data_IF_839319101349
#
_entry.id   IF_839319101349
#
_cell.length_a   1.000
_cell.length_b   1.000
_cell.length_c   1.000
_cell.angle_alpha   90.00
_cell.angle_beta   90.00
_cell.angle_gamma   90.00
#
_symmetry.space_group_name_H-M   'P 1'
#
loop_
_entity.id
_entity.type
_entity.pdbx_description
1 polymer ?
#
# COMPACT_ATOMS: atom_id res chain seq x y z
N UNK A 1 -18.38 -25.02 29.29
CA UNK A 1 -17.86 -24.15 27.88
C UNK A 1 -16.20 -24.35 27.58
N UNK A 2 -16.23 -24.82 26.20
CA UNK A 2 -14.61 -24.74 25.64
C UNK A 2 -14.22 -23.35 25.26
N UNK A 3 -13.19 -22.61 25.88
CA UNK A 3 -12.93 -21.37 25.21
C UNK A 3 -12.10 -22.06 24.36
N UNK A 4 -11.89 -21.70 22.97
CA UNK A 4 -10.98 -21.97 21.86
C UNK A 4 -10.34 -21.30 22.47
N UNK A 5 -8.49 -21.88 22.10
CA UNK A 5 -7.45 -21.56 22.08
C UNK A 5 -6.67 -21.05 20.95
N UNK A 6 -7.08 -20.35 20.23
CA UNK A 6 -6.21 -19.63 19.13
C UNK A 6 -5.54 -18.30 19.70
N UNK A 7 -4.25 -18.05 20.40
CA UNK A 7 -3.37 -17.50 20.52
C UNK A 7 -2.85 -16.42 19.89
N UNK A 8 -3.89 -15.73 20.20
CA UNK A 8 -3.77 -14.51 18.39
C UNK A 8 -2.68 -13.68 18.81
N UNK A 9 -1.81 -13.77 20.09
CA UNK A 9 -1.13 -12.95 20.26
C UNK A 9 0.10 -12.97 19.77
N UNK A 10 0.77 -12.01 19.29
CA UNK A 10 2.58 -11.80 18.62
C UNK A 10 3.36 -12.54 19.22
N UNK A 11 3.94 -13.70 18.14
CA UNK A 11 5.26 -14.74 19.00
C UNK A 11 5.95 -13.52 19.42
N UNK A 12 6.21 -14.74 21.06
CA UNK A 12 7.36 -13.76 21.79
C UNK A 12 8.70 -13.23 21.55
N UNK A 13 8.65 -12.15 20.89
CA UNK A 13 10.04 -11.52 20.81
C UNK A 13 10.96 -11.67 21.74
N UNK A 14 12.31 -12.86 21.52
CA UNK A 14 13.07 -13.41 22.70
C UNK A 14 14.62 -12.58 21.69
N UNK A 15 14.18 -11.07 22.46
CA UNK A 15 15.73 -10.38 21.79
C UNK A 15 17.06 -11.28 21.98
N UNK A 16 17.30 -11.99 23.35
CA UNK A 16 18.49 -12.81 23.64
C UNK A 16 18.93 -13.96 22.09
N UNK A 17 17.80 -14.04 21.22
CA UNK A 17 18.08 -15.08 20.15
C UNK A 17 18.71 -14.24 19.09
N UNK A 18 18.03 -12.62 18.93
CA UNK A 18 18.87 -11.63 17.90
C UNK A 18 19.94 -11.10 18.18
N UNK A 19 19.82 -9.91 19.58
CA UNK A 19 20.66 -9.59 20.06
C UNK A 19 21.60 -10.30 20.89
N UNK A 20 22.76 -10.50 19.71
CA UNK A 20 23.73 -10.92 20.01
C UNK A 20 24.85 -10.23 21.19
N UNK A 21 24.64 -10.08 22.21
CA UNK A 21 25.74 -9.51 23.04
C UNK A 21 27.44 -8.52 22.64
N UNK A 22 27.87 -9.75 22.48
CA UNK A 22 29.29 -9.49 21.79
C UNK A 22 29.19 -8.55 20.54
N UNK A 23 28.38 -8.82 19.68
CA UNK A 23 28.05 -7.97 18.69
C UNK A 23 27.84 -6.33 18.20
N UNK A 24 26.52 -6.55 19.23
CA UNK A 24 26.03 -5.07 19.98
C UNK A 24 27.48 -3.79 19.27
N UNK A 25 28.64 -4.04 20.58
CA UNK A 25 29.46 -2.97 20.33
C UNK A 25 30.25 -2.81 18.81
N UNK A 26 30.17 -4.07 18.25
CA UNK A 26 30.42 -4.14 16.69
C UNK A 26 28.99 -3.52 15.87
N UNK A 27 28.56 -3.49 16.07
CA UNK A 27 27.36 -2.81 15.65
C UNK A 27 27.23 -0.98 15.84
N UNK A 28 27.05 -0.84 17.10
CA UNK A 28 27.36 0.78 17.20
C UNK A 28 28.59 1.41 16.62
N UNK A 29 29.86 0.77 16.59
CA UNK A 29 31.12 1.24 15.57
C UNK A 29 30.61 1.11 14.29
N UNK A 30 30.30 0.33 13.94
CA UNK A 30 29.81 0.21 12.19
C UNK A 30 28.76 1.40 12.08
N UNK A 31 27.84 1.46 12.92
CA UNK A 31 27.02 3.12 12.91
C UNK A 31 27.25 4.39 12.51
N UNK A 32 28.55 4.12 14.05
CA UNK A 32 28.72 5.52 14.03
C UNK A 32 29.85 5.82 12.85
N UNK A 33 31.08 4.69 12.16
CA UNK A 33 31.32 5.00 10.80
C UNK A 33 30.61 5.29 10.08
N UNK A 34 29.07 4.63 9.66
CA UNK A 34 28.77 4.83 8.53
C UNK A 34 28.04 6.72 8.98
N UNK A 35 27.50 7.12 10.18
CA UNK A 35 26.87 8.34 10.12
C UNK A 35 28.34 9.38 10.26
N UNK A 36 29.62 8.96 10.45
CA UNK A 36 30.43 10.30 10.13
C UNK A 36 30.99 10.12 8.61
N UNK A 37 30.81 9.01 7.77
CA UNK A 37 30.60 9.13 6.37
C UNK A 37 29.97 9.90 5.84
N UNK A 38 28.33 9.87 6.04
CA UNK A 38 27.19 9.90 6.01
C UNK A 38 27.07 11.66 6.34
N UNK A 39 27.31 12.07 7.25
CA UNK A 39 27.69 13.66 7.57
C UNK A 39 28.83 14.14 7.25
N UNK A 40 29.88 13.68 6.37
CA UNK A 40 31.04 14.12 5.74
C UNK A 40 30.60 14.30 4.15
N UNK A 41 29.46 13.12 3.46
CA UNK A 41 28.69 13.56 2.66
C UNK A 41 28.20 14.90 2.04
N UNK A 42 27.53 14.88 3.41
CA UNK A 42 26.33 15.96 3.58
C UNK A 42 27.25 17.15 3.42
N UNK A 43 28.24 17.12 4.47
CA UNK A 43 29.42 18.46 4.02
C UNK A 43 29.16 19.11 3.12
N UNK A 44 30.13 17.65 1.60
CA UNK A 44 30.75 18.24 0.92
C UNK A 44 29.22 18.46 -0.50
N UNK A 45 28.23 17.68 0.05
CA UNK A 45 27.30 18.26 -1.20
C UNK A 45 27.02 19.72 -0.58
N UNK A 46 26.35 20.36 0.48
CA UNK A 46 26.36 21.86 0.96
C UNK A 46 27.24 22.67 0.57
N UNK A 47 28.45 22.17 0.64
CA UNK A 47 29.82 22.53 -0.27
C UNK A 47 29.48 23.03 -1.42
N UNK A 48 29.41 22.12 -2.38
CA UNK A 48 29.33 21.91 -3.67
C UNK A 48 28.24 23.09 -3.73
N UNK A 49 27.06 22.88 -3.48
CA UNK A 49 25.96 23.60 -4.28
C UNK A 49 25.98 24.96 -3.62
N UNK A 50 26.65 25.18 -2.85
CA UNK A 50 26.70 27.08 -2.17
C UNK A 50 28.18 27.72 -2.92
N UNK A 51 28.95 26.72 -3.50
CA UNK A 51 30.17 27.44 -3.80
C UNK A 51 30.29 26.86 -5.45
N UNK A 52 28.88 26.61 -6.12
CA UNK A 52 29.08 25.75 -7.09
C UNK A 52 29.88 24.75 -7.59
N UNK A 53 30.90 24.17 -6.87
CA UNK A 53 31.92 23.15 -6.88
C UNK A 53 32.66 23.51 -8.13
N UNK A 54 33.61 22.17 -8.42
CA UNK A 54 34.21 22.30 -9.27
C UNK A 54 34.11 21.21 -10.46
N UNK A 55 33.24 21.29 -11.40
CA UNK A 55 32.78 20.55 -12.17
C UNK A 55 33.39 20.02 -13.45
N UNK A 56 34.09 19.29 -13.92
CA UNK A 56 34.94 19.07 -15.21
C UNK A 56 34.27 19.56 -16.16
N UNK A 57 32.89 18.93 -16.29
CA UNK A 57 32.68 19.08 -17.39
C UNK A 57 32.28 20.45 -18.37
N UNK A 58 32.81 21.23 -17.74
CA UNK A 58 32.75 23.03 -17.72
C UNK A 58 34.01 23.38 -17.99
N UNK A 59 35.15 22.51 -18.31
CA UNK A 59 36.63 22.77 -18.63
C UNK A 59 36.76 22.89 -20.29
N UNK A 60 36.44 23.92 -20.70
CA UNK A 60 36.54 24.16 -21.76
C UNK A 60 37.37 25.46 -21.69
N UNK A 61 38.33 26.10 -22.89
CA UNK A 61 39.41 24.70 -23.29
C UNK A 61 40.08 24.10 -22.49
N UNK A 62 40.50 22.90 -23.07
CA UNK A 62 41.62 22.18 -21.89
C UNK A 62 42.93 23.62 -21.38
N UNK A 63 43.30 22.80 -20.28
CA UNK A 63 44.18 23.76 -19.90
C UNK A 63 45.62 23.56 -19.98
N UNK A 64 46.26 24.94 -20.69
CA UNK A 64 47.46 24.78 -21.01
C UNK A 64 48.77 24.44 -20.29
N UNK A 65 48.37 24.38 -19.23
CA UNK A 65 49.71 24.37 -18.43
C UNK A 65 49.37 22.85 -17.73
N UNK A 66 50.98 22.38 -17.58
CA UNK A 66 51.13 20.75 -17.68
C UNK A 66 50.83 20.05 -16.65
N UNK A 67 51.22 21.12 -15.37
CA UNK A 67 50.44 20.40 -13.71
C UNK A 67 49.07 20.56 -14.02
N UNK A 68 48.08 20.91 -14.69
CA UNK A 68 46.61 20.85 -14.48
C UNK A 68 46.06 20.34 -15.29
N UNK A 69 47.05 19.57 -16.59
CA UNK A 69 47.18 18.33 -17.39
C UNK A 69 47.41 16.86 -16.51
N UNK A 70 48.15 17.16 -15.65
CA UNK A 70 48.30 16.05 -14.92
C UNK A 70 47.57 15.71 -13.87
N UNK A 71 46.78 16.79 -13.16
CA UNK A 71 45.72 17.05 -12.23
C UNK A 71 44.56 16.15 -12.35
N UNK A 72 44.24 16.36 -14.15
CA UNK A 72 43.19 16.03 -14.70
C UNK A 72 43.26 14.33 -15.02
N UNK A 73 44.55 13.82 -15.45
CA UNK A 73 44.74 12.66 -15.91
C UNK A 73 44.76 11.65 -13.92
N UNK A 74 44.91 12.31 -13.21
CA UNK A 74 45.01 11.36 -12.14
C UNK A 74 43.75 11.34 -11.60
N UNK A 75 42.73 12.16 -11.64
CA UNK A 75 41.17 12.59 -11.55
C UNK A 75 41.01 11.48 -12.08
N UNK A 76 40.66 10.87 -13.49
CA UNK A 76 40.43 10.71 -14.64
C UNK A 76 40.50 8.84 -13.95
N UNK A 77 42.10 9.14 -13.85
CA UNK A 77 42.17 7.85 -12.85
C UNK A 77 41.43 6.96 -11.78
N UNK A 78 41.05 7.93 -10.69
CA UNK A 78 40.53 7.64 -9.95
C UNK A 78 38.85 7.60 -9.81
N UNK A 79 38.58 8.38 -10.73
CA UNK A 79 36.58 8.02 -11.63
C UNK A 79 36.86 6.29 -11.84
N UNK A 80 37.83 5.98 -12.84
CA UNK A 80 37.97 4.94 -13.62
C UNK A 80 37.89 3.82 -12.56
N UNK A 81 38.78 4.22 -11.16
CA UNK A 81 38.79 2.88 -10.54
C UNK A 81 37.44 2.58 -9.41
N UNK A 82 37.10 4.28 -9.40
CA UNK A 82 35.59 3.97 -8.69
C UNK A 82 34.78 3.37 -9.31
N UNK A 83 34.51 3.50 -10.97
CA UNK A 83 33.74 2.43 -11.81
C UNK A 83 34.05 1.40 -11.75
N UNK A 84 35.53 0.75 -11.68
CA UNK A 84 35.34 -0.49 -11.82
C UNK A 84 35.12 -1.16 -10.16
N UNK A 85 34.81 -0.14 -9.10
CA UNK A 85 34.89 -0.84 -7.86
C UNK A 85 32.99 -1.04 -7.98
N UNK A 86 32.24 0.28 -8.61
CA UNK A 86 30.83 0.02 -8.49
C UNK A 86 30.14 -0.98 -9.30
N UNK A 87 30.97 -1.08 -10.75
CA UNK A 87 30.73 -2.39 -11.40
C UNK A 87 31.06 -3.63 -10.67
N UNK A 88 31.93 -4.44 -10.11
CA UNK A 88 32.00 -4.96 -9.17
C UNK A 88 30.82 -4.99 -7.92
N UNK A 89 30.46 -4.30 -7.46
CA UNK A 89 29.61 -4.22 -6.52
C UNK A 89 28.36 -4.50 -7.08
N UNK A 90 27.67 -4.17 -8.03
CA UNK A 90 26.75 -3.97 -9.05
C UNK A 90 26.37 -5.68 -9.44
N UNK A 91 27.40 -6.56 -10.18
CA UNK A 91 27.62 -7.15 -10.44
C UNK A 91 27.40 -8.34 -9.07
N UNK A 92 27.70 -8.61 -7.67
CA UNK A 92 27.59 -9.01 -6.66
C UNK A 92 26.04 -8.91 -6.32
N UNK A 93 25.06 -7.49 -6.17
CA UNK A 93 24.02 -7.42 -6.15
C UNK A 93 23.31 -7.86 -7.03
N UNK A 94 23.46 -8.18 -8.52
CA UNK A 94 22.54 -9.24 -9.52
C UNK A 94 22.64 -10.93 -9.01
N UNK A 95 23.93 -10.51 -8.07
CA UNK A 95 24.20 -12.13 -7.87
C UNK A 95 23.80 -12.53 -6.45
N UNK A 96 23.34 -11.79 -5.91
CA UNK A 96 22.91 -12.06 -4.38
C UNK A 96 21.43 -12.42 -4.45
N UNK A 97 21.36 -13.31 -3.97
CA UNK A 97 19.78 -13.52 -4.07
C UNK A 97 19.33 -13.15 -2.65
N UNK A 98 17.93 -12.18 -2.06
CA UNK A 98 17.66 -12.22 -0.98
C UNK A 98 17.29 -13.42 -0.28
N UNK A 99 17.38 -13.70 1.25
CA UNK A 99 16.95 -14.91 1.74
C UNK A 99 15.25 -14.68 1.85
N UNK A 100 14.45 -13.96 1.73
CA UNK A 100 13.34 -13.75 1.48
C UNK A 100 12.84 -14.08 0.37
N UNK A 101 12.25 -15.50 0.35
CA UNK A 101 11.72 -16.02 -0.83
C UNK A 101 11.25 -14.94 -2.05
N UNK A 102 10.90 -15.20 -2.69
CA UNK A 102 10.57 -14.20 -4.47
C UNK A 102 8.59 -14.63 -4.06
N UNK A 103 8.21 -13.39 -4.48
CA UNK A 103 6.63 -13.68 -4.21
C UNK A 103 5.73 -14.63 -5.43
N UNK A 104 6.79 -14.89 -6.50
CA UNK A 104 6.35 -16.42 -6.95
C UNK A 104 6.38 -17.58 -6.12
N UNK A 105 7.99 -17.73 -5.49
CA UNK A 105 7.58 -18.99 -4.52
C UNK A 105 7.48 -18.82 -2.98
N UNK A 106 6.78 -18.14 -2.64
CA UNK A 106 5.23 -17.21 -1.93
C UNK A 106 4.08 -18.16 -1.85
N UNK A 107 3.95 -17.81 -2.94
CA UNK A 107 2.64 -18.04 -3.71
C UNK A 107 2.25 -19.68 -3.97
N UNK A 108 3.66 -19.98 -4.18
CA UNK A 108 3.92 -21.73 -4.68
C UNK A 108 3.42 -22.57 -3.45
N UNK A 109 4.66 -21.86 -2.41
CA UNK A 109 4.54 -22.10 -0.84
C UNK A 109 3.08 -22.31 -0.26
N UNK A 110 2.15 -21.14 -0.54
CA UNK A 110 0.69 -20.65 -0.55
C UNK A 110 -0.50 -21.80 -0.48
N UNK A 111 -0.12 -21.86 -1.75
CA UNK A 111 -0.94 -23.25 -3.09
C UNK A 111 -0.65 -24.33 -2.31
N UNK A 112 0.45 -24.83 -2.19
CA UNK A 112 0.71 -26.25 -1.31
C UNK A 112 0.46 -26.20 -0.12
N UNK A 113 0.22 -24.95 0.68
CA UNK A 113 0.09 -25.06 1.94
C UNK A 113 -1.60 -25.08 2.21
N UNK A 114 -2.24 -24.15 1.29
CA UNK A 114 -3.70 -24.11 1.63
C UNK A 114 -3.88 -25.67 1.10
N UNK A 115 -3.84 -26.37 0.32
CA UNK A 115 -3.82 -27.57 -0.53
C UNK A 115 -3.69 -28.82 0.81
N UNK A 116 -2.41 -29.03 1.77
CA UNK A 116 -2.57 -29.81 2.68
C UNK A 116 -3.53 -29.41 3.30
N UNK A 117 -3.55 -28.35 3.86
CA UNK A 117 -4.55 -27.57 4.94
C UNK A 117 -6.40 -27.70 4.49
N UNK A 118 -6.50 -28.47 3.27
CA UNK A 118 -8.03 -28.83 2.74
C UNK A 118 -8.03 -30.19 2.88
N UNK A 119 -6.61 -30.63 2.78
CA UNK A 119 -6.58 -32.15 2.75
C UNK A 119 -6.79 -32.73 4.46
N UNK A 120 -6.26 -31.72 5.31
CA UNK A 120 -6.44 -32.41 6.51
C UNK A 120 -7.75 -32.06 7.32
N UNK A 121 -8.10 -31.28 6.83
CA UNK A 121 -9.46 -30.76 7.47
C UNK A 121 -10.76 -32.07 7.70
N UNK A 122 -10.72 -32.19 8.73
CA UNK A 122 -12.05 -33.07 8.69
C UNK A 122 -13.39 -32.27 8.51
N UNK A 123 -13.30 -30.96 8.77
CA UNK A 123 -14.88 -30.06 7.99
C UNK A 123 -14.78 -29.36 7.42
N UNK A 124 -15.22 -28.54 6.34
CA UNK A 124 -15.12 -27.71 5.31
C UNK A 124 -14.01 -26.34 6.12
N UNK A 125 -13.23 -26.52 5.33
CA UNK A 125 -12.15 -25.47 5.76
C UNK A 125 -12.40 -23.77 5.09
N UNK A 126 -12.78 -22.82 6.05
CA UNK A 126 -13.36 -21.86 5.42
C UNK A 126 -11.99 -20.84 6.53
N UNK A 127 -11.17 -20.01 5.50
CA UNK A 127 -9.93 -19.62 6.21
C UNK A 127 -10.40 -18.36 6.64
N UNK A 128 -11.61 -17.61 6.39
CA UNK A 128 -12.18 -16.79 7.53
C UNK A 128 -13.75 -17.25 7.90
N UNK A 129 -13.85 -17.18 9.10
CA UNK A 129 -14.92 -17.77 9.52
C UNK A 129 -16.09 -16.46 9.09
N UNK A 130 -16.94 -16.64 8.31
CA UNK A 130 -18.29 -15.69 8.12
C UNK A 130 -19.37 -15.78 8.95
N UNK A 131 -18.45 -15.10 10.56
CA UNK A 131 -19.57 -15.20 11.32
C UNK A 131 -20.39 -13.84 11.39
N UNK A 132 -22.08 -14.21 11.24
CA UNK A 132 -22.83 -13.39 11.32
C UNK A 132 -22.93 -12.23 12.04
N UNK A 133 -21.81 -11.32 12.20
CA UNK A 133 -22.23 -10.26 13.42
C UNK A 133 -22.93 -9.50 13.18
N UNK A 134 -24.45 -9.36 13.51
CA UNK A 134 -25.61 -8.52 13.87
C UNK A 134 -24.86 -7.82 15.09
N UNK A 135 -24.13 -7.10 14.72
CA UNK A 135 -24.06 -6.38 15.90
C UNK A 135 -25.12 -5.31 15.61
N UNK A 136 -25.99 -5.41 17.36
CA UNK A 136 -27.41 -4.17 17.06
C UNK A 136 -26.62 -2.86 17.16
N UNK A 137 -26.54 -2.46 16.26
CA UNK A 137 -25.79 -1.27 15.50
C UNK A 137 -26.97 -0.12 15.55
N UNK A 138 -27.55 0.20 16.47
CA UNK A 138 -28.86 0.69 16.46
C UNK A 138 -28.67 2.27 16.85
N UNK A 139 -28.32 3.40 15.63
CA UNK A 139 -28.34 4.54 16.15
C UNK A 139 -29.71 4.90 15.81
N UNK A 140 -30.39 5.97 16.26
CA UNK A 140 -31.38 6.43 16.07
C UNK A 140 -31.61 7.53 15.03
N UNK A 141 -30.61 8.09 14.89
CA UNK A 141 -30.19 9.51 13.72
C UNK A 141 -30.97 8.49 12.33
N UNK A 142 -30.21 7.38 12.37
CA UNK A 142 -30.96 6.65 11.11
C UNK A 142 -31.87 5.29 10.80
N UNK A 143 -33.04 5.93 12.02
CA UNK A 143 -33.97 5.32 12.07
C UNK A 143 -34.98 6.02 10.70
N UNK A 144 -35.71 5.41 10.20
CA UNK A 144 -36.46 6.19 8.58
C UNK A 144 -37.67 6.47 9.34
N UNK A 145 -38.14 7.82 8.71
CA UNK A 145 -38.95 8.62 9.28
C UNK A 145 -40.60 7.85 8.81
N UNK A 146 -41.65 7.95 9.40
CA UNK A 146 -42.75 7.23 8.65
C UNK A 146 -43.46 7.74 7.54
N UNK A 147 -43.50 7.29 6.62
CA UNK A 147 -44.04 7.34 5.44
C UNK A 147 -42.43 7.90 4.07
N UNK A 148 -41.74 7.91 4.59
CA UNK A 148 -40.44 7.85 3.43
C UNK A 148 -40.15 6.42 2.79
N UNK A 149 -39.59 6.17 1.28
CA UNK A 149 -39.11 4.80 1.18
C UNK A 149 -37.73 4.95 0.65
N UNK A 150 -36.65 4.18 1.50
CA UNK A 150 -35.50 4.52 1.10
C UNK A 150 -35.40 3.48 0.29
N UNK A 151 -34.04 3.02 -1.12
CA UNK A 151 -34.17 2.30 -1.72
C UNK A 151 -32.93 1.00 -1.31
N UNK A 152 -33.18 0.12 -1.29
CA UNK A 152 -32.08 -1.19 -1.10
C UNK A 152 -31.15 -1.33 -1.97
N UNK A 153 -29.81 -1.52 -2.13
CA UNK A 153 -29.06 -2.23 -3.05
C UNK A 153 -28.18 -3.22 -2.66
N UNK A 154 -28.55 -4.54 -3.44
CA UNK A 154 -27.43 -5.76 -2.93
C UNK A 154 -26.29 -5.65 -3.48
N UNK A 155 -25.03 -5.87 -3.00
CA UNK A 155 -23.72 -5.89 -4.10
C UNK A 155 -23.10 -7.46 -3.52
N UNK A 156 -22.73 -8.03 -3.92
CA UNK A 156 -21.39 -9.31 -4.04
C UNK A 156 -20.23 -8.62 -4.06
N UNK A 157 -19.66 -9.44 -2.69
CA UNK A 157 -18.13 -9.63 -2.55
C UNK A 157 -17.20 -10.70 -3.03
N UNK A 158 -16.42 -10.79 -3.80
CA UNK A 158 -15.55 -11.66 -3.88
C UNK A 158 -13.88 -11.24 -3.91
N UNK A 159 -13.42 -12.63 -3.57
CA UNK A 159 -11.84 -12.88 -3.17
C UNK A 159 -11.50 -12.49 -4.60
N UNK A 160 -10.80 -11.75 -5.09
CA UNK A 160 -9.97 -11.82 -6.84
C UNK A 160 -8.94 -13.20 -6.52
N UNK A 161 -9.71 -14.04 -7.69
CA UNK A 161 -9.26 -15.31 -7.96
C UNK A 161 -9.74 -16.37 -7.35
N UNK A 162 -10.82 -15.95 -6.35
CA UNK A 162 -11.43 -16.78 -4.91
C UNK A 162 -12.40 -16.54 -5.36
N UNK A 163 -12.71 -17.47 -4.02
CA UNK A 163 -14.67 -17.79 -3.09
C UNK A 163 -15.01 -16.18 -3.24
N UNK A 164 -16.42 -16.19 -3.26
CA UNK A 164 -17.66 -15.62 -2.81
C UNK A 164 -17.54 -15.17 -1.20
N UNK A 165 -17.18 -14.13 -1.17
CA UNK A 165 -17.32 -14.17 0.54
C UNK A 165 -18.57 -13.32 1.10
N UNK A 166 -19.22 -13.04 0.39
CA UNK A 166 -20.80 -12.25 0.77
C UNK A 166 -21.53 -11.51 0.12
N UNK A 167 -22.77 -11.16 0.51
CA UNK A 167 -23.43 -10.16 0.26
C UNK A 167 -23.92 -8.95 1.15
N UNK A 168 -23.83 -7.93 0.88
CA UNK A 168 -23.54 -6.78 1.06
C UNK A 168 -25.17 -5.84 1.07
N UNK A 169 -25.94 -5.53 2.03
CA UNK A 169 -26.95 -4.87 1.38
C UNK A 169 -26.83 -3.54 2.34
N UNK A 170 -27.19 -2.57 1.07
CA UNK A 170 -27.14 -0.97 1.71
C UNK A 170 -28.23 -0.18 1.24
N UNK A 171 -28.82 0.19 2.55
CA UNK A 171 -30.11 1.41 2.51
C UNK A 171 -29.49 2.54 1.72
N UNK A 172 -30.07 3.19 1.26
CA UNK A 172 -29.77 4.69 0.78
C UNK A 172 -30.55 5.94 1.22
N UNK A 173 -29.66 6.89 1.96
CA UNK A 173 -30.63 7.57 2.37
C UNK A 173 -31.26 8.82 1.53
N UNK A 174 -31.84 8.29 0.40
CA UNK A 174 -32.60 9.25 -0.93
C UNK A 174 -33.41 10.39 -0.23
N UNK A 175 -33.63 9.96 0.96
CA UNK A 175 -34.22 11.30 1.54
C UNK A 175 -33.30 12.63 1.36
N UNK A 176 -32.56 12.43 2.42
CA UNK A 176 -32.08 13.41 2.66
C UNK A 176 -30.83 13.75 1.35
N UNK A 177 -29.93 13.02 0.86
CA UNK A 177 -28.92 12.87 -0.93
C UNK A 177 -29.19 12.78 -1.95
N UNK A 178 -30.35 12.56 -2.38
CA UNK A 178 -30.78 12.18 -3.64
C UNK A 178 -29.89 12.20 -5.05
N UNK A 179 -29.38 13.31 -5.00
CA UNK A 179 -28.05 12.86 -6.35
C UNK A 179 -26.83 12.27 -5.57
N UNK A 180 -26.52 12.16 -4.61
CA UNK A 180 -25.14 11.04 -4.23
C UNK A 180 -25.87 9.94 -4.44
N UNK A 181 -27.40 9.52 -3.84
CA UNK A 181 -27.69 8.18 -4.11
C UNK A 181 -27.95 7.90 -5.41
N UNK A 182 -28.46 8.84 -6.40
CA UNK A 182 -28.45 8.39 -7.56
C UNK A 182 -27.43 8.24 -8.45
N UNK A 183 -26.38 8.97 -7.88
CA UNK A 183 -24.79 8.73 -8.88
C UNK A 183 -24.58 7.17 -8.49
N UNK A 184 -25.07 7.06 -7.32
CA UNK A 184 -24.52 5.44 -6.63
C UNK A 184 -25.39 4.62 -7.57
N UNK A 185 -26.47 4.93 -7.75
CA UNK A 185 -27.37 3.61 -8.26
C UNK A 185 -27.16 3.59 -9.58
N UNK A 186 -26.97 4.54 -10.18
CA UNK A 186 -26.26 4.38 -11.73
C UNK A 186 -25.08 3.73 -11.68
N UNK A 187 -24.05 3.95 -10.82
CA UNK A 187 -22.67 3.23 -11.17
C UNK A 187 -22.97 1.98 -10.55
N UNK A 188 -24.00 1.93 -10.23
CA UNK A 188 -24.14 0.15 -9.40
C UNK A 188 -24.69 -0.63 -10.49
N UNK A 189 -25.91 0.08 -11.16
CA UNK A 189 -26.44 -0.64 -12.28
C UNK A 189 -25.34 -0.70 -13.93
N UNK A 190 -24.16 0.44 -13.47
CA UNK A 190 -23.90 0.34 -15.18
C UNK A 190 -24.31 1.74 -15.70
N UNK A 191 -23.43 2.21 -16.52
CA UNK A 191 -23.68 3.56 -17.08
C UNK A 191 -23.10 3.21 -18.26
N UNK A 192 -24.59 4.03 -19.37
CA UNK A 192 -24.49 3.91 -20.85
C UNK A 192 -23.05 3.88 -21.38
N UNK A 193 -21.98 4.34 -20.66
CA UNK A 193 -20.42 4.29 -20.88
C UNK A 193 -19.98 2.69 -20.89
N UNK A 194 -20.61 1.99 -20.08
CA UNK A 194 -20.08 0.86 -19.57
C UNK A 194 -19.30 0.75 -18.03
N UNK A 195 -19.30 1.82 -17.58
CA UNK A 195 -18.60 2.19 -16.11
C UNK A 195 -19.58 1.58 -15.00
N UNK A 196 -19.30 0.66 -14.42
CA UNK A 196 -19.94 -0.06 -13.52
C UNK A 196 -19.02 -0.34 -12.18
N UNK A 197 -19.59 -0.32 -11.17
CA UNK A 197 -18.76 -0.78 -9.53
C UNK A 197 -18.52 -2.49 -9.93
N UNK A 198 -19.33 -3.03 -10.45
CA UNK A 198 -19.42 -4.33 -11.02
C UNK A 198 -17.86 -4.68 -11.71
N UNK A 199 -16.95 -5.56 -11.18
CA UNK A 199 -15.46 -5.88 -11.41
C UNK A 199 -14.51 -4.73 -10.84
N UNK A 200 -15.33 -3.35 -10.18
CA UNK A 200 -13.88 -3.09 -9.49
C UNK A 200 -13.71 -3.52 -7.95
N UNK A 201 -12.68 -3.04 -7.42
CA UNK A 201 -11.80 -3.99 -6.16
C UNK A 201 -11.77 -2.61 -5.15
N UNK A 202 -12.04 -3.01 -3.79
CA UNK A 202 -11.32 -2.73 -2.73
C UNK A 202 -9.97 -2.16 -3.30
N UNK A 203 -9.30 -1.13 -3.56
CA UNK A 203 -8.00 -1.29 -3.76
C UNK A 203 -7.32 -0.58 -2.34
N UNK A 204 -8.04 -0.19 -1.08
CA UNK A 204 -7.53 0.38 0.37
C UNK A 204 -8.38 -0.17 1.44
N UNK A 205 -7.74 -1.18 2.12
CA UNK A 205 -8.66 -1.51 3.42
C UNK A 205 -7.57 -1.49 4.50
N UNK A 206 -8.46 -0.60 5.74
CA UNK A 206 -7.74 -0.28 6.56
C UNK A 206 -8.24 -0.46 7.77
N UNK A 207 -8.05 -1.93 8.56
CA UNK A 207 -8.73 -2.56 9.48
C UNK A 207 -9.56 -0.96 10.51
N UNK A 208 -10.56 -1.38 11.20
CA UNK A 208 -10.95 -0.98 12.41
C UNK A 208 -11.41 -0.09 11.81
N UNK A 209 -11.08 1.25 10.65
CA UNK A 209 -11.59 2.65 10.34
C UNK A 209 -12.16 2.46 8.82
N UNK A 210 -12.04 1.73 7.84
CA UNK A 210 -12.74 1.77 6.04
C UNK A 210 -12.15 1.04 5.33
N UNK A 211 -13.33 0.81 4.70
CA UNK A 211 -12.93 0.24 3.30
C UNK A 211 -13.36 1.17 2.41
N UNK A 212 -12.25 1.54 1.46
CA UNK A 212 -12.24 2.08 -0.07
C UNK A 212 -12.04 1.63 -1.22
N UNK A 213 -13.43 1.69 -2.00
CA UNK A 213 -13.47 1.28 -3.48
C UNK A 213 -14.04 2.04 -4.12
N UNK A 214 -14.83 1.54 -5.49
CA UNK A 214 -15.67 2.22 -6.21
C UNK A 214 -14.53 2.84 -7.36
N UNK A 215 -13.44 3.21 -7.97
CA UNK A 215 -12.58 3.28 -8.58
C UNK A 215 -12.92 2.93 -10.10
N UNK A 216 -14.18 3.23 -11.13
CA UNK A 216 -14.14 2.48 -12.06
C UNK A 216 -13.24 2.98 -13.42
N UNK A 217 -12.40 3.87 -13.21
CA UNK A 217 -11.43 4.40 -13.98
C UNK A 217 -9.95 3.65 -13.58
N UNK A 218 -9.08 3.44 -13.00
CA UNK A 218 -8.09 3.40 -12.51
C UNK A 218 -7.48 1.71 -11.68
N UNK A 219 -9.01 1.84 -10.55
CA UNK A 219 -8.97 0.84 -10.19
C UNK A 219 -7.62 0.74 -9.22
N UNK A 220 -7.43 1.87 -8.79
CA UNK A 220 -5.85 2.32 -7.68
C UNK A 220 -6.57 3.84 -6.79
N UNK A 221 -7.47 3.85 -6.90
CA UNK A 221 -7.48 5.33 -6.02
C UNK A 221 -7.84 6.76 -6.33
N UNK A 222 -7.28 6.69 -7.58
CA UNK A 222 -7.01 7.71 -8.31
C UNK A 222 -7.32 8.39 -9.28
N UNK A 223 -8.75 7.68 -10.04
CA UNK A 223 -9.95 8.06 -10.85
C UNK A 223 -10.87 8.58 -10.13
N UNK A 224 -11.47 9.85 -10.83
CA UNK A 224 -12.72 10.11 -10.32
C UNK A 224 -13.81 10.31 -11.68
N UNK A 225 -15.03 10.03 -11.68
CA UNK A 225 -15.72 9.61 -12.76
C UNK A 225 -17.39 9.91 -12.16
N UNK A 226 -18.16 10.50 -12.98
CA UNK A 226 -19.17 10.72 -12.94
C UNK A 226 -19.99 10.48 -14.70
N UNK A 227 -21.36 9.99 -14.22
CA UNK A 227 -21.81 9.34 -15.49
C UNK A 227 -22.47 10.21 -16.64
N UNK A 228 -21.73 11.55 -16.67
CA UNK A 228 -21.81 12.41 -17.71
C UNK A 228 -20.40 12.79 -18.35
N UNK A 229 -19.46 12.14 -17.98
CA UNK A 229 -17.69 12.07 -18.49
C UNK A 229 -17.12 12.90 -18.00
N UNK A 230 -17.76 14.04 -16.74
CA UNK A 230 -17.10 14.87 -16.16
C UNK A 230 -15.98 14.20 -14.99
N UNK A 231 -14.69 14.47 -14.68
CA UNK A 231 -13.95 14.18 -13.72
C UNK A 231 -13.56 15.49 -12.75
N UNK A 232 -14.60 16.11 -12.41
CA UNK A 232 -14.60 17.01 -11.33
C UNK A 232 -15.84 16.05 -10.39
N UNK A 233 -15.08 16.18 -9.52
CA UNK A 233 -15.58 15.88 -8.05
C UNK A 233 -17.18 16.87 -7.88
N UNK A 234 -18.18 16.20 -7.61
CA UNK A 234 -19.61 16.26 -7.23
C UNK A 234 -19.39 17.07 -5.67
N UNK A 235 -19.45 18.39 -5.62
CA UNK A 235 -19.76 19.11 -4.65
C UNK A 235 -21.04 18.12 -3.20
N UNK A 236 -20.41 18.77 -2.10
CA UNK A 236 -21.19 17.81 -0.71
C UNK A 236 -23.17 18.30 -0.87
N UNK A 237 -23.29 17.47 -0.87
CA UNK A 237 -24.76 17.82 -0.65
C UNK A 237 -25.61 17.96 0.69
N UNK A 238 -24.96 17.05 1.50
CA UNK A 238 -25.30 17.53 2.50
C UNK A 238 -24.44 16.90 3.79
N UNK A 239 -24.54 17.18 5.12
CA UNK A 239 -23.34 17.12 6.43
C UNK A 239 -24.05 16.74 7.30
N UNK A 240 -25.53 16.11 7.25
CA UNK A 240 -26.45 16.03 8.23
C UNK A 240 -26.19 14.57 9.15
N UNK A 241 -25.49 13.87 8.23
CA UNK A 241 -25.44 12.68 8.98
C UNK A 241 -24.29 12.61 9.52
N UNK A 242 -23.50 12.12 11.14
CA UNK A 242 -22.39 11.75 11.50
C UNK A 242 -22.04 10.39 11.16
N UNK A 243 -20.53 10.48 11.48
CA UNK A 243 -19.69 9.10 10.63
C UNK A 243 -19.74 8.54 12.43
N UNK A 244 -21.20 7.59 13.28
CA UNK A 244 -21.05 7.66 14.57
C UNK A 244 -20.40 6.13 14.73
N UNK A 245 -21.00 5.72 13.60
CA UNK A 245 -21.05 3.92 13.33
C UNK A 245 -20.29 3.23 12.55
N UNK A 246 -20.12 2.05 12.80
CA UNK A 246 -19.68 1.14 11.67
C UNK A 246 -20.98 0.76 10.46
N UNK A 247 -20.47 0.88 9.73
CA UNK A 247 -21.35 0.32 8.23
C UNK A 247 -21.90 1.57 7.47
N UNK A 248 -21.52 2.49 7.82
CA UNK A 248 -21.79 3.65 7.12
C UNK A 248 -21.24 3.74 5.70
N UNK A 249 -22.12 4.33 4.64
CA UNK A 249 -21.20 4.46 3.30
C UNK A 249 -21.54 6.27 2.93
N UNK A 250 -20.40 6.45 2.37
CA UNK A 250 -20.11 8.05 2.14
C UNK A 250 -19.76 8.15 0.55
#
# INVERSE_FOLDING_TARGET
MAKHIVDDKPPELFPELYLKPRRLDYYARQLEENMNVNKELLKRINLIQRTGGYVDCWMRPEPNNKYKKLLCQQRQRDLDEIRKSNLYFYSRLLIARSEQLLTRELEELWKDTKHKLILGATLPFILFKTEKLDRDIKEPAFDKPPNVHRTKVSMEIWVVGGSKIGKVVIELFNDLVPKTCQLFLTLVRGDAFGHAYLGTRFFRIVPDLYCRGGDVTKDNGFGCYLPEGETEPMGAESFHLKHTVPGNVF
#
